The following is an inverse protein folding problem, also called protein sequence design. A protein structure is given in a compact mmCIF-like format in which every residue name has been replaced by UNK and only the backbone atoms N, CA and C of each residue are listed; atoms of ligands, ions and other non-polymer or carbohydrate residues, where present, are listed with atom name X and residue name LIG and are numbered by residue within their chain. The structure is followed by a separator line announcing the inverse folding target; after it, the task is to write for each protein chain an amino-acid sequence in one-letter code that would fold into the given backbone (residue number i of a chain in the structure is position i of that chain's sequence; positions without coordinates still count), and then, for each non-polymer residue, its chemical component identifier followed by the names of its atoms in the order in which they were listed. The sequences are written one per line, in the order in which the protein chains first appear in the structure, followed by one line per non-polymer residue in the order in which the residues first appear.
data_IF_911251727834
#
_entry.id   IF_911251727834
#
_cell.length_a   1.000
_cell.length_b   1.000
_cell.length_c   1.000
_cell.angle_alpha   90.00
_cell.angle_beta   90.00
_cell.angle_gamma   90.00
#
_symmetry.space_group_name_H-M   'P 1'
#
loop_
_entity.id
_entity.type
_entity.pdbx_description
1 polymer ?
2 non-polymer ?
3 non-polymer ?
4 non-polymer ?
5 water ?
#
# COMPACT_ATOMS: atom_id res chain seq x y z
N UNK A 1 -2.53 -16.82 1.93
CA UNK A 1 -1.08 -17.11 1.74
C UNK A 1 -0.23 -16.18 2.60
N UNK A 2 0.94 -16.66 3.02
CA UNK A 2 1.84 -15.86 3.83
C UNK A 2 2.56 -14.88 2.91
N UNK A 3 2.71 -13.64 3.36
CA UNK A 3 3.38 -12.62 2.57
C UNK A 3 4.62 -12.14 3.29
N UNK A 4 5.49 -11.45 2.56
CA UNK A 4 6.73 -10.94 3.12
C UNK A 4 6.48 -9.99 4.29
N UNK A 5 5.33 -9.33 4.28
CA UNK A 5 4.99 -8.40 5.34
C UNK A 5 4.85 -9.10 6.70
N UNK A 6 4.73 -10.42 6.68
CA UNK A 6 4.56 -11.19 7.91
C UNK A 6 5.81 -11.98 8.29
N UNK A 7 6.89 -11.81 7.54
CA UNK A 7 8.13 -12.54 7.82
C UNK A 7 8.82 -11.97 9.06
N UNK A 8 9.04 -12.81 10.08
CA UNK A 8 9.69 -12.43 11.35
C UNK A 8 11.15 -12.01 11.19
N UNK A 9 11.64 -11.19 12.12
CA UNK A 9 13.03 -10.76 12.09
C UNK A 9 13.96 -11.97 12.07
N UNK A 10 15.12 -11.81 11.43
CA UNK A 10 16.12 -12.87 11.35
C UNK A 10 15.61 -14.16 10.72
N UNK A 11 14.66 -14.04 9.81
CA UNK A 11 14.12 -15.23 9.17
C UNK A 11 14.10 -15.09 7.65
N UNK A 12 14.51 -16.15 6.97
CA UNK A 12 14.53 -16.16 5.51
C UNK A 12 13.39 -17.06 5.02
N UNK A 13 12.96 -16.84 3.79
CA UNK A 13 11.89 -17.64 3.20
C UNK A 13 12.04 -17.61 1.68
N UNK A 14 11.50 -18.61 1.00
CA UNK A 14 11.57 -18.67 -0.45
C UNK A 14 10.38 -17.97 -1.08
N UNK A 15 10.65 -17.12 -2.06
CA UNK A 15 9.60 -16.38 -2.75
C UNK A 15 8.80 -17.32 -3.65
N UNK A 16 7.48 -17.17 -3.62
CA UNK A 16 6.63 -18.00 -4.46
C UNK A 16 6.21 -17.21 -5.70
N UNK A 17 5.83 -15.96 -5.47
CA UNK A 17 5.42 -15.08 -6.56
C UNK A 17 5.20 -13.68 -6.03
N UNK A 18 4.93 -12.74 -6.93
CA UNK A 18 4.65 -11.37 -6.55
C UNK A 18 3.29 -11.11 -7.17
N UNK A 19 2.29 -10.92 -6.31
CA UNK A 19 0.92 -10.71 -6.76
C UNK A 19 0.55 -9.24 -6.93
N UNK A 20 -0.15 -8.93 -8.01
CA UNK A 20 -0.59 -7.55 -8.26
C UNK A 20 -1.66 -7.21 -7.23
N UNK A 21 -1.64 -5.97 -6.75
CA UNK A 21 -2.62 -5.50 -5.78
C UNK A 21 -3.81 -4.95 -6.56
N UNK A 22 -3.52 -4.44 -7.75
CA UNK A 22 -4.54 -3.86 -8.62
C UNK A 22 -4.02 -3.94 -10.06
N UNK A 23 -4.87 -3.60 -11.02
CA UNK A 23 -4.47 -3.64 -12.42
C UNK A 23 -3.33 -2.67 -12.69
N UNK A 24 -2.38 -3.09 -13.52
CA UNK A 24 -1.24 -2.26 -13.87
C UNK A 24 -0.53 -1.86 -12.58
N UNK A 25 -0.05 -2.86 -11.85
CA UNK A 25 0.64 -2.64 -10.58
C UNK A 25 2.13 -2.39 -10.82
N UNK A 26 2.53 -1.11 -10.83
CA UNK A 26 3.92 -0.73 -11.07
C UNK A 26 4.87 -1.18 -9.96
N UNK A 27 4.37 -1.21 -8.73
CA UNK A 27 5.19 -1.64 -7.61
C UNK A 27 5.52 -3.12 -7.73
N UNK A 28 4.51 -3.92 -8.04
CA UNK A 28 4.72 -5.36 -8.20
C UNK A 28 5.73 -5.59 -9.32
N UNK A 29 5.58 -4.85 -10.41
CA UNK A 29 6.48 -4.98 -11.55
C UNK A 29 7.91 -4.65 -11.15
N UNK A 30 8.07 -3.57 -10.40
CA UNK A 30 9.39 -3.15 -9.95
C UNK A 30 10.04 -4.21 -9.06
N UNK A 31 9.24 -4.82 -8.19
CA UNK A 31 9.75 -5.85 -7.30
C UNK A 31 10.24 -7.06 -8.08
N UNK A 32 9.51 -7.46 -9.11
CA UNK A 32 9.92 -8.61 -9.91
C UNK A 32 11.24 -8.31 -10.61
N UNK A 33 11.35 -7.10 -11.15
CA UNK A 33 12.56 -6.69 -11.85
C UNK A 33 13.80 -6.63 -10.95
N UNK A 34 13.58 -6.43 -9.66
CA UNK A 34 14.68 -6.32 -8.70
C UNK A 34 15.13 -7.63 -8.06
N UNK A 35 14.60 -8.75 -8.53
CA UNK A 35 15.03 -10.02 -7.98
C UNK A 35 14.01 -10.82 -7.18
N UNK A 36 12.86 -10.22 -6.89
CA UNK A 36 11.83 -10.93 -6.14
C UNK A 36 11.12 -11.90 -7.08
N UNK A 37 11.74 -13.05 -7.31
CA UNK A 37 11.17 -14.06 -8.19
C UNK A 37 11.13 -15.44 -7.55
N UNK A 38 10.19 -16.27 -8.01
CA UNK A 38 10.01 -17.61 -7.48
C UNK A 38 11.32 -18.38 -7.32
N UNK A 39 11.48 -18.99 -6.15
CA UNK A 39 12.67 -19.77 -5.89
C UNK A 39 13.79 -19.04 -5.18
N UNK A 40 13.76 -17.72 -5.20
CA UNK A 40 14.81 -16.95 -4.56
C UNK A 40 14.50 -16.67 -3.09
N UNK A 41 15.55 -16.66 -2.29
CA UNK A 41 15.43 -16.43 -0.86
C UNK A 41 15.38 -14.95 -0.51
N UNK A 42 14.50 -14.61 0.42
CA UNK A 42 14.37 -13.23 0.87
C UNK A 42 14.41 -13.25 2.39
N UNK A 43 15.06 -12.27 3.01
CA UNK A 43 15.12 -12.29 4.46
C UNK A 43 14.79 -10.94 5.08
N UNK A 44 14.14 -10.99 6.24
CA UNK A 44 13.75 -9.79 6.97
C UNK A 44 14.93 -9.41 7.85
N UNK A 45 15.59 -8.31 7.50
CA UNK A 45 16.77 -7.84 8.23
C UNK A 45 16.45 -6.96 9.43
N UNK A 46 15.52 -6.03 9.28
CA UNK A 46 15.16 -5.13 10.37
C UNK A 46 13.74 -4.60 10.27
N UNK A 47 13.21 -4.20 11.42
CA UNK A 47 11.85 -3.67 11.59
C UNK A 47 10.75 -4.50 10.93
N UNK A 48 9.87 -5.06 11.75
CA UNK A 48 8.77 -5.85 11.24
C UNK A 48 9.06 -7.34 11.19
N UNK A 49 8.21 -8.19 11.79
CA UNK A 49 6.98 -7.83 12.50
C UNK A 49 7.29 -7.07 13.79
N UNK A 50 6.31 -6.31 14.27
CA UNK A 50 6.47 -5.50 15.47
C UNK A 50 7.50 -4.42 15.12
N UNK A 51 7.73 -3.48 16.03
CA UNK A 51 8.68 -2.42 15.76
C UNK A 51 8.08 -1.35 14.87
N UNK A 52 7.64 -1.76 13.68
CA UNK A 52 7.04 -0.82 12.75
C UNK A 52 7.51 -0.94 11.31
N UNK A 53 7.64 0.21 10.66
CA UNK A 53 8.09 0.27 9.27
C UNK A 53 9.18 1.31 9.17
N UNK A 54 9.95 1.31 8.06
CA UNK A 54 9.83 0.39 6.93
C UNK A 54 10.39 -0.99 7.27
N UNK A 55 10.08 -1.96 6.43
CA UNK A 55 10.57 -3.32 6.59
C UNK A 55 11.84 -3.37 5.75
N UNK A 56 12.97 -3.69 6.38
CA UNK A 56 14.23 -3.77 5.64
C UNK A 56 14.42 -5.23 5.26
N UNK A 57 14.23 -5.52 3.98
CA UNK A 57 14.34 -6.88 3.48
C UNK A 57 15.55 -7.05 2.56
N UNK A 58 16.08 -8.26 2.49
CA UNK A 58 17.23 -8.53 1.65
C UNK A 58 17.04 -9.68 0.67
N UNK A 59 17.39 -9.40 -0.59
CA UNK A 59 17.32 -10.38 -1.66
C UNK A 59 18.72 -10.41 -2.25
N UNK A 60 19.33 -11.59 -2.25
CA UNK A 60 20.68 -11.70 -2.76
C UNK A 60 21.55 -10.91 -1.80
N UNK A 61 22.12 -9.81 -2.27
CA UNK A 61 22.96 -8.98 -1.41
C UNK A 61 22.51 -7.52 -1.47
N UNK A 62 21.29 -7.31 -1.93
CA UNK A 62 20.73 -5.97 -2.03
C UNK A 62 19.62 -5.82 -1.01
N UNK A 63 19.59 -4.67 -0.34
CA UNK A 63 18.57 -4.42 0.68
C UNK A 63 17.57 -3.34 0.27
N UNK A 64 16.30 -3.60 0.53
CA UNK A 64 15.24 -2.65 0.18
C UNK A 64 14.38 -2.29 1.38
N UNK A 65 13.89 -1.05 1.39
CA UNK A 65 13.02 -0.58 2.45
C UNK A 65 11.62 -0.63 1.86
N UNK A 66 10.73 -1.37 2.50
CA UNK A 66 9.38 -1.53 2.00
C UNK A 66 8.29 -1.21 3.01
N UNK A 67 7.20 -0.63 2.52
CA UNK A 67 6.06 -0.34 3.37
C UNK A 67 5.36 -1.69 3.45
N UNK A 68 4.50 -1.87 4.45
CA UNK A 68 3.78 -3.13 4.57
C UNK A 68 2.98 -3.39 3.30
N UNK A 69 2.38 -2.34 2.73
CA UNK A 69 1.57 -2.48 1.51
C UNK A 69 2.39 -2.98 0.32
N UNK A 70 3.68 -2.66 0.32
CA UNK A 70 4.55 -3.10 -0.76
C UNK A 70 5.01 -4.54 -0.52
N UNK A 71 5.36 -4.86 0.72
CA UNK A 71 5.82 -6.21 1.05
C UNK A 71 4.70 -7.24 0.94
N UNK A 72 3.47 -6.79 1.15
CA UNK A 72 2.32 -7.69 1.10
C UNK A 72 2.10 -8.28 -0.28
N UNK A 73 2.75 -7.70 -1.28
CA UNK A 73 2.63 -8.18 -2.66
C UNK A 73 3.48 -9.43 -2.90
N UNK A 74 4.51 -9.60 -2.08
CA UNK A 74 5.41 -10.73 -2.22
C UNK A 74 4.96 -11.95 -1.42
N UNK A 75 4.54 -12.99 -2.12
CA UNK A 75 4.09 -14.21 -1.46
C UNK A 75 5.28 -15.13 -1.22
N UNK A 76 5.42 -15.61 0.01
CA UNK A 76 6.52 -16.50 0.36
C UNK A 76 5.98 -17.84 0.82
N UNK A 77 6.82 -18.87 0.73
CA UNK A 77 6.46 -20.23 1.14
C UNK A 77 6.66 -20.34 2.66
N UNK A 78 5.56 -20.38 3.40
CA UNK A 78 5.61 -20.45 4.86
C UNK A 78 6.44 -21.61 5.41
N UNK A 79 6.38 -22.76 4.73
CA UNK A 79 7.12 -23.93 5.18
C UNK A 79 8.61 -23.88 4.86
N UNK A 80 9.04 -22.85 4.14
CA UNK A 80 10.46 -22.71 3.78
C UNK A 80 11.18 -21.77 4.74
N UNK A 81 10.44 -21.20 5.68
CA UNK A 81 11.02 -20.29 6.65
C UNK A 81 12.14 -20.95 7.45
N UNK A 82 13.22 -20.21 7.66
CA UNK A 82 14.33 -20.71 8.44
C UNK A 82 14.95 -19.55 9.21
N UNK A 83 15.09 -19.73 10.52
CA UNK A 83 15.68 -18.71 11.36
C UNK A 83 17.19 -18.71 11.12
N UNK A 84 17.73 -17.52 10.85
CA UNK A 84 19.15 -17.38 10.59
C UNK A 84 19.85 -16.91 11.85
N UNK A 85 19.75 -17.71 12.90
CA UNK A 85 20.35 -17.38 14.19
C UNK A 85 21.84 -17.71 14.24
N UNK B 1 -18.55 -0.55 1.13
CA UNK B 1 -18.11 0.85 1.40
C UNK B 1 -17.29 1.38 0.23
N UNK B 2 -17.62 2.58 -0.23
CA UNK B 2 -16.92 3.19 -1.36
C UNK B 2 -15.65 3.88 -0.90
N UNK B 3 -14.58 3.73 -1.67
CA UNK B 3 -13.31 4.36 -1.32
C UNK B 3 -12.88 5.35 -2.39
N UNK B 4 -11.99 6.26 -2.02
CA UNK B 4 -11.49 7.28 -2.93
C UNK B 4 -10.83 6.66 -4.17
N UNK B 5 -10.23 5.49 -4.00
CA UNK B 5 -9.56 4.82 -5.12
C UNK B 5 -10.57 4.45 -6.20
N UNK B 6 -11.85 4.49 -5.86
CA UNK B 6 -12.91 4.13 -6.80
C UNK B 6 -13.65 5.34 -7.37
N UNK B 7 -13.29 6.54 -6.92
CA UNK B 7 -13.94 7.76 -7.39
C UNK B 7 -13.59 8.03 -8.85
N UNK B 8 -14.61 8.11 -9.72
CA UNK B 8 -14.38 8.36 -11.15
C UNK B 8 -13.73 9.71 -11.44
N UNK B 9 -13.02 9.78 -12.55
CA UNK B 9 -12.34 10.99 -12.97
C UNK B 9 -13.31 12.17 -13.05
N UNK B 10 -12.88 13.32 -12.55
CA UNK B 10 -13.69 14.54 -12.54
C UNK B 10 -15.01 14.37 -11.79
N UNK B 11 -14.94 13.70 -10.65
CA UNK B 11 -16.11 13.48 -9.80
C UNK B 11 -15.67 13.83 -8.39
N UNK B 12 -16.59 14.35 -7.59
CA UNK B 12 -16.29 14.71 -6.21
C UNK B 12 -17.14 13.87 -5.27
N UNK B 13 -16.70 13.76 -4.02
CA UNK B 13 -17.42 13.00 -3.01
C UNK B 13 -17.05 13.54 -1.63
N UNK B 14 -17.88 13.22 -0.64
CA UNK B 14 -17.63 13.66 0.72
C UNK B 14 -16.97 12.54 1.51
N UNK B 15 -15.88 12.88 2.21
CA UNK B 15 -15.16 11.90 3.01
C UNK B 15 -15.96 11.46 4.22
N UNK B 16 -15.90 10.17 4.51
CA UNK B 16 -16.59 9.56 5.64
C UNK B 16 -15.56 9.37 6.76
N UNK B 17 -14.45 8.72 6.42
CA UNK B 17 -13.38 8.48 7.38
C UNK B 17 -12.15 7.90 6.67
N UNK B 18 -11.10 7.64 7.44
CA UNK B 18 -9.88 7.05 6.91
C UNK B 18 -9.69 5.73 7.64
N UNK B 19 -9.63 4.64 6.88
CA UNK B 19 -9.49 3.30 7.46
C UNK B 19 -8.07 2.77 7.44
N UNK B 20 -7.63 2.22 8.57
CA UNK B 20 -6.29 1.65 8.68
C UNK B 20 -6.19 0.43 7.77
N UNK B 21 -5.03 0.25 7.15
CA UNK B 21 -4.80 -0.89 6.27
C UNK B 21 -4.24 -2.01 7.15
N UNK B 22 -3.57 -1.60 8.22
CA UNK B 22 -2.97 -2.53 9.17
C UNK B 22 -2.81 -1.79 10.49
N UNK B 23 -2.43 -2.50 11.54
CA UNK B 23 -2.25 -1.89 12.84
C UNK B 23 -1.09 -0.91 12.81
N UNK B 24 -1.22 0.20 13.54
CA UNK B 24 -0.17 1.21 13.59
C UNK B 24 0.10 1.72 12.17
N UNK B 25 -0.95 2.20 11.53
CA UNK B 25 -0.88 2.71 10.16
C UNK B 25 -0.51 4.20 10.13
N UNK B 26 0.77 4.48 9.90
CA UNK B 26 1.25 5.86 9.85
C UNK B 26 0.70 6.63 8.65
N UNK B 27 0.50 5.94 7.53
CA UNK B 27 -0.03 6.60 6.34
C UNK B 27 -1.45 7.08 6.60
N UNK B 28 -2.24 6.25 7.29
CA UNK B 28 -3.61 6.61 7.61
C UNK B 28 -3.62 7.83 8.52
N UNK B 29 -2.68 7.89 9.45
CA UNK B 29 -2.62 9.03 10.37
C UNK B 29 -2.30 10.30 9.60
N UNK B 30 -1.40 10.19 8.63
CA UNK B 30 -1.00 11.34 7.82
C UNK B 30 -2.17 11.87 6.99
N UNK B 31 -3.00 10.96 6.48
CA UNK B 31 -4.16 11.37 5.68
C UNK B 31 -5.15 12.12 6.56
N UNK B 32 -5.38 11.62 7.77
CA UNK B 32 -6.30 12.28 8.69
C UNK B 32 -5.79 13.70 8.99
N UNK B 33 -4.48 13.83 9.19
CA UNK B 33 -3.90 15.13 9.47
C UNK B 33 -3.90 16.04 8.24
N UNK B 34 -3.88 15.43 7.06
CA UNK B 34 -3.88 16.18 5.81
C UNK B 34 -5.23 16.78 5.45
N UNK B 35 -6.27 16.45 6.21
CA UNK B 35 -7.58 17.02 5.91
C UNK B 35 -8.62 16.05 5.37
N UNK B 36 -8.26 14.78 5.24
CA UNK B 36 -9.21 13.79 4.76
C UNK B 36 -10.04 13.42 5.98
N UNK B 37 -11.03 14.26 6.26
CA UNK B 37 -11.89 14.07 7.41
C UNK B 37 -13.37 14.06 7.03
N UNK B 38 -14.19 13.56 7.95
CA UNK B 38 -15.62 13.48 7.73
C UNK B 38 -16.18 14.85 7.39
N UNK B 39 -16.90 14.94 6.27
CA UNK B 39 -17.48 16.21 5.88
C UNK B 39 -16.71 16.97 4.82
N UNK B 40 -15.43 16.67 4.67
CA UNK B 40 -14.61 17.36 3.68
C UNK B 40 -14.89 16.81 2.28
N UNK B 41 -14.86 17.69 1.29
CA UNK B 41 -15.08 17.27 -0.09
C UNK B 41 -13.74 16.95 -0.76
N UNK B 42 -13.72 15.88 -1.54
CA UNK B 42 -12.51 15.49 -2.26
C UNK B 42 -12.87 15.36 -3.73
N UNK B 43 -11.96 15.77 -4.61
CA UNK B 43 -12.21 15.70 -6.04
C UNK B 43 -11.10 14.97 -6.79
N UNK B 44 -11.47 14.03 -7.65
CA UNK B 44 -10.51 13.29 -8.46
C UNK B 44 -10.25 14.18 -9.68
N UNK B 45 -9.09 14.83 -9.71
CA UNK B 45 -8.76 15.75 -10.79
C UNK B 45 -7.90 15.25 -11.96
N UNK B 46 -7.01 14.29 -11.72
CA UNK B 46 -6.16 13.80 -12.81
C UNK B 46 -6.57 12.45 -13.37
N UNK B 47 -6.17 11.37 -12.71
CA UNK B 47 -6.52 10.03 -13.16
C UNK B 47 -7.82 9.59 -12.50
N UNK B 48 -8.06 8.28 -12.45
CA UNK B 48 -9.28 7.79 -11.84
C UNK B 48 -9.07 6.65 -10.85
N UNK B 53 -2.90 5.51 -12.15
CA UNK B 53 -2.03 6.18 -11.19
C UNK B 53 -1.05 7.14 -11.85
N UNK B 54 -0.67 8.21 -11.13
CA UNK B 54 -1.16 8.46 -9.77
C UNK B 54 -2.57 9.03 -9.76
N UNK B 55 -3.24 8.90 -8.62
CA UNK B 55 -4.58 9.45 -8.47
C UNK B 55 -4.36 10.82 -7.87
N UNK B 56 -4.62 11.86 -8.66
CA UNK B 56 -4.43 13.22 -8.17
C UNK B 56 -5.76 13.70 -7.61
N UNK B 57 -5.82 13.83 -6.30
CA UNK B 57 -7.04 14.27 -5.63
C UNK B 57 -6.88 15.66 -5.03
N UNK B 58 -7.94 16.46 -5.11
CA UNK B 58 -7.86 17.80 -4.55
C UNK B 58 -8.78 18.03 -3.35
N UNK B 59 -8.19 18.61 -2.31
CA UNK B 59 -8.89 18.95 -1.08
C UNK B 59 -8.58 20.43 -0.90
N UNK B 60 -9.60 21.29 -1.00
CA UNK B 60 -9.35 22.71 -0.86
C UNK B 60 -8.49 23.16 -2.03
N UNK B 61 -7.37 23.82 -1.74
CA UNK B 61 -6.46 24.29 -2.79
C UNK B 61 -5.18 23.47 -2.80
N UNK B 62 -5.27 22.23 -2.33
CA UNK B 62 -4.12 21.34 -2.27
C UNK B 62 -4.38 20.09 -3.10
N UNK B 63 -3.42 19.76 -3.96
CA UNK B 63 -3.52 18.58 -4.82
C UNK B 63 -2.57 17.47 -4.37
N UNK B 64 -3.13 16.31 -4.04
CA UNK B 64 -2.34 15.17 -3.59
C UNK B 64 -2.25 14.06 -4.64
N UNK B 65 -1.03 13.62 -4.93
CA UNK B 65 -0.82 12.53 -5.89
C UNK B 65 -0.75 11.25 -5.06
N UNK B 66 -1.82 10.47 -5.08
CA UNK B 66 -1.91 9.25 -4.29
C UNK B 66 -1.81 7.95 -5.08
N UNK B 67 -1.23 6.92 -4.47
CA UNK B 67 -1.15 5.63 -5.11
C UNK B 67 -2.46 4.97 -4.70
N UNK B 68 -2.85 3.92 -5.38
CA UNK B 68 -4.11 3.25 -5.08
C UNK B 68 -4.24 2.72 -3.66
N UNK B 69 -3.17 2.16 -3.12
CA UNK B 69 -3.22 1.62 -1.76
C UNK B 69 -3.44 2.71 -0.71
N UNK B 70 -3.06 3.94 -1.05
CA UNK B 70 -3.23 5.06 -0.13
C UNK B 70 -4.66 5.57 -0.23
N UNK B 71 -5.15 5.68 -1.47
CA UNK B 71 -6.50 6.16 -1.72
C UNK B 71 -7.55 5.17 -1.24
N UNK B 72 -7.22 3.89 -1.24
CA UNK B 72 -8.17 2.88 -0.80
C UNK B 72 -8.48 3.04 0.69
N UNK B 73 -7.62 3.77 1.40
CA UNK B 73 -7.82 3.99 2.84
C UNK B 73 -8.92 5.02 3.10
N UNK B 74 -9.11 5.93 2.15
CA UNK B 74 -10.10 6.99 2.30
C UNK B 74 -11.48 6.51 1.88
N UNK B 75 -12.40 6.49 2.84
CA UNK B 75 -13.77 6.06 2.58
C UNK B 75 -14.63 7.27 2.30
N UNK B 76 -15.44 7.20 1.25
CA UNK B 76 -16.32 8.31 0.88
C UNK B 76 -17.78 7.88 0.84
N UNK B 77 -18.66 8.87 0.96
CA UNK B 77 -20.10 8.62 0.94
C UNK B 77 -20.52 8.46 -0.52
N UNK B 78 -21.09 7.30 -0.84
CA UNK B 78 -21.51 7.01 -2.21
C UNK B 78 -22.63 7.92 -2.71
N UNK B 79 -23.53 8.29 -1.81
CA UNK B 79 -24.65 9.15 -2.19
C UNK B 79 -24.22 10.60 -2.42
N UNK B 80 -23.04 10.95 -1.93
CA UNK B 80 -22.54 12.32 -2.06
C UNK B 80 -21.84 12.62 -3.38
N UNK B 81 -21.64 11.61 -4.21
CA UNK B 81 -20.96 11.79 -5.49
C UNK B 81 -21.60 12.83 -6.40
N UNK B 82 -20.76 13.58 -7.10
CA UNK B 82 -21.22 14.61 -8.03
C UNK B 82 -20.28 14.70 -9.22
N UNK B 83 -20.85 14.76 -10.42
CA UNK B 83 -20.05 14.88 -11.63
C UNK B 83 -19.62 16.33 -11.75
N UNK B 84 -18.33 16.55 -12.00
CA UNK B 84 -17.80 17.91 -12.11
C UNK B 84 -17.22 18.14 -13.50
N UNK B 85 -16.81 19.39 -13.74
CA UNK B 85 -16.20 19.76 -15.01
C UNK B 85 -14.70 19.59 -14.86
X LIG C 1 -0.90 -14.67 6.59
X LIG D 1 1.66 0.73 -8.01
X LIG E 1 2.20 0.85 6.53
X LIG F 1 -0.50 1.13 -7.22
X LIG G 1 5.30 10.62 2.25
X LIG H 1 1.40 0.30 4.38
X LIG I 1 0.41 2.45 1.01
X LIG J 1 -0.66 0.93 -4.88
X LIG K 1 2.12 3.01 7.10
X LIG L 1 3.60 9.51 6.32
X LIG L 1 2.88 10.49 6.43
X LIG L 1 3.59 8.80 5.22
X LIG L 1 4.50 9.10 7.43
#
# INVERSE_FOLDING_TARGET
AMTLSELPLHTSAVVESVQDLHANDAIARRLRELGFVKGEEVRMVAKGPVGGEPLLVQVGFTRFALRISEAKRVVVDAASQERRA
AMTLSELPLHTSAVVESVQDLHANDAIARRLRELGFVKGEEVRMVAKGPVGGEPLLVQVGFTRFALRISEAKRVVVDAASQERRA
ZN ZN
CL CL
ZN ZN
ZN ZN
ZN ZN
CL CL
CL CL
CL CL
CL CL
ACT C O OXT CH3
#
